data_IF_157189837056
#
_entry.id   IF_157189837056
#
_cell.length_a   1.000
_cell.length_b   1.000
_cell.length_c   1.000
_cell.angle_alpha   90.00
_cell.angle_beta   90.00
_cell.angle_gamma   90.00
#
_symmetry.space_group_name_H-M   'P 1'
#
loop_
_entity.id
_entity.type
_entity.pdbx_description
1 polymer ?
#
# COMPACT_ATOMS: atom_id res chain seq x y z
N UNK A 1 24.08 -20.27 -30.01
CA UNK A 1 23.34 -21.00 -28.74
C UNK A 1 22.28 -20.60 -28.36
N UNK A 2 21.26 -21.69 -28.48
CA UNK A 2 19.71 -22.14 -28.31
C UNK A 2 19.78 -21.88 -26.59
N UNK A 3 19.47 -20.93 -26.12
CA UNK A 3 19.35 -20.56 -24.68
C UNK A 3 18.18 -21.76 -24.24
N UNK A 4 18.23 -22.10 -22.98
CA UNK A 4 17.79 -23.18 -22.69
C UNK A 4 16.52 -22.40 -21.94
N UNK A 5 15.14 -22.83 -22.68
CA UNK A 5 13.71 -23.12 -22.45
C UNK A 5 13.45 -24.04 -21.02
N UNK A 6 12.68 -23.42 -20.06
CA UNK A 6 12.02 -23.79 -18.92
C UNK A 6 10.22 -24.74 -19.36
N UNK A 7 10.09 -25.20 -18.64
CA UNK A 7 8.34 -25.73 -18.14
C UNK A 7 8.08 -24.28 -17.42
N UNK A 8 6.77 -23.88 -17.43
CA UNK A 8 5.99 -23.20 -16.46
C UNK A 8 6.12 -23.86 -15.36
N UNK A 9 5.66 -25.12 -14.77
CA UNK A 9 6.23 -25.71 -13.48
C UNK A 9 7.95 -25.18 -12.95
N UNK A 10 8.66 -25.40 -13.84
CA UNK A 10 9.99 -24.71 -13.28
C UNK A 10 10.03 -23.37 -13.08
N UNK A 11 9.36 -22.90 -14.13
CA UNK A 11 9.50 -21.23 -13.62
C UNK A 11 8.63 -20.84 -11.82
N UNK A 12 7.49 -21.21 -12.03
CA UNK A 12 6.68 -21.64 -10.90
C UNK A 12 7.47 -21.85 -9.79
N UNK A 13 8.13 -22.28 -9.64
CA UNK A 13 9.09 -22.89 -8.34
C UNK A 13 10.38 -21.81 -7.96
N UNK A 14 10.97 -21.40 -9.53
CA UNK A 14 11.21 -20.26 -9.33
C UNK A 14 10.34 -19.39 -8.56
N UNK A 15 9.41 -18.79 -9.02
CA UNK A 15 8.86 -17.57 -8.25
C UNK A 15 8.65 -17.62 -7.10
N UNK A 16 8.03 -19.19 -6.35
CA UNK A 16 8.30 -19.31 -5.26
C UNK A 16 9.21 -19.55 -3.82
N UNK A 17 10.56 -19.11 -4.66
CA UNK A 17 11.70 -20.00 -4.29
C UNK A 17 11.97 -18.34 -3.86
N UNK A 18 12.65 -18.07 -2.73
CA UNK A 18 12.75 -16.81 -2.50
C UNK A 18 14.24 -16.36 -2.25
N UNK A 19 14.79 -17.53 -2.39
CA UNK A 19 16.16 -18.12 -2.48
C UNK A 19 17.07 -17.87 -3.91
N UNK A 20 16.51 -18.01 -5.13
CA UNK A 20 16.27 -17.91 -6.47
C UNK A 20 16.35 -16.46 -6.74
N UNK A 21 17.68 -15.81 -7.33
CA UNK A 21 17.88 -14.32 -7.76
C UNK A 21 16.72 -13.70 -8.73
N UNK A 22 16.65 -12.73 -8.27
CA UNK A 22 15.07 -12.15 -9.32
C UNK A 22 16.21 -11.92 -10.97
N UNK A 23 17.07 -12.05 -10.79
CA UNK A 23 18.12 -11.77 -12.27
C UNK A 23 17.81 -13.44 -12.81
N UNK A 24 17.34 -14.24 -12.22
CA UNK A 24 17.78 -15.20 -12.87
C UNK A 24 16.05 -16.17 -13.28
N UNK A 25 15.45 -15.24 -12.74
CA UNK A 25 14.38 -15.44 -13.04
C UNK A 25 13.43 -14.65 -14.40
N UNK A 26 14.57 -13.29 -14.06
CA UNK A 26 14.17 -12.26 -15.86
C UNK A 26 14.12 -12.98 -17.03
N UNK A 27 14.99 -13.75 -17.62
CA UNK A 27 14.65 -14.22 -19.27
C UNK A 27 13.91 -14.71 -19.01
N UNK A 28 12.75 -15.51 -18.34
CA UNK A 28 11.72 -16.38 -18.69
C UNK A 28 10.14 -15.02 -18.47
N UNK A 29 10.50 -13.84 -18.12
CA UNK A 29 10.05 -12.94 -18.27
C UNK A 29 9.88 -12.05 -19.35
N UNK A 30 8.70 -11.32 -20.08
CA UNK A 30 8.25 -9.98 -21.18
C UNK A 30 7.44 -9.09 -20.55
N UNK A 31 7.71 -7.68 -20.85
CA UNK A 31 7.01 -7.06 -20.64
C UNK A 31 5.55 -7.13 -21.61
N UNK A 32 4.36 -6.90 -21.27
CA UNK A 32 3.18 -7.03 -22.00
C UNK A 32 2.56 -5.81 -22.21
N UNK A 33 2.91 -5.34 -23.38
CA UNK A 33 2.69 -3.85 -24.21
C UNK A 33 1.05 -3.47 -23.77
N UNK A 34 0.39 -4.69 -23.73
CA UNK A 34 -0.99 -4.76 -24.74
C UNK A 34 -1.71 -5.18 -23.19
N UNK A 35 -1.26 -5.96 -22.41
CA UNK A 35 -2.16 -6.09 -21.37
C UNK A 35 -1.93 -5.29 -20.32
N UNK A 36 -0.93 -4.71 -20.14
CA UNK A 36 -0.47 -3.09 -19.05
C UNK A 36 -1.54 -2.16 -19.14
N UNK A 37 -2.14 -1.19 -17.73
CA UNK A 37 -2.49 -0.34 -18.25
C UNK A 37 -1.42 0.72 -17.57
N UNK A 38 -2.13 2.22 -17.89
CA UNK A 38 -1.23 3.60 -17.73
C UNK A 38 -0.63 3.22 -16.05
N UNK A 39 -0.97 2.36 -15.25
CA UNK A 39 -0.58 2.83 -13.93
C UNK A 39 -0.05 1.08 -13.47
N UNK A 40 -0.36 0.27 -14.10
CA UNK A 40 0.12 -1.30 -14.22
C UNK A 40 0.77 -1.55 -15.20
N UNK A 41 1.98 -2.08 -14.96
CA UNK A 41 2.72 -2.51 -15.70
C UNK A 41 2.77 -4.40 -15.66
N UNK A 42 2.10 -4.76 -16.72
CA UNK A 42 2.43 -6.11 -16.55
C UNK A 42 3.24 -7.33 -17.54
N UNK A 43 3.67 -7.57 -16.61
CA UNK A 43 4.87 -8.48 -16.71
C UNK A 43 4.85 -10.50 -17.47
N UNK A 44 4.39 -10.91 -18.44
CA UNK A 44 3.95 -11.91 -18.76
C UNK A 44 5.86 -13.40 -18.43
N UNK A 45 5.47 -14.60 -18.64
CA UNK A 45 5.97 -16.00 -19.08
C UNK A 45 6.15 -15.41 -20.38
N UNK A 46 7.93 -15.42 -21.29
CA UNK A 46 8.35 -15.39 -22.00
C UNK A 46 8.04 -16.78 -22.85
N UNK A 47 7.03 -16.55 -23.97
CA UNK A 47 6.21 -17.63 -24.84
C UNK A 47 7.90 -18.47 -25.46
N UNK A 48 8.76 -17.21 -25.83
CA UNK A 48 10.07 -18.38 -25.99
C UNK A 48 10.97 -18.98 -25.57
N UNK A 49 10.63 -18.56 -24.04
CA UNK A 49 11.71 -19.65 -23.30
C UNK A 49 10.77 -20.31 -22.09
N UNK A 50 9.27 -20.62 -21.90
CA UNK A 50 8.35 -20.79 -21.06
C UNK A 50 7.68 -22.14 -22.21
N UNK A 51 8.12 -23.32 -22.15
CA UNK A 51 6.85 -24.09 -22.89
C UNK A 51 5.56 -24.16 -21.97
N UNK A 52 4.58 -24.54 -22.72
CA UNK A 52 3.30 -25.69 -22.22
C UNK A 52 2.42 -24.49 -21.57
N UNK A 53 3.03 -23.06 -21.90
CA UNK A 53 1.55 -22.06 -21.10
C UNK A 53 0.65 -21.84 -21.53
N UNK A 54 -0.74 -22.11 -20.85
CA UNK A 54 -1.58 -22.19 -21.50
C UNK A 54 -2.38 -20.61 -21.20
N UNK A 55 -3.45 -20.11 -21.87
CA UNK A 55 -3.56 -18.82 -22.48
C UNK A 55 -4.13 -18.49 -20.82
N UNK A 56 -4.50 -18.97 -20.07
CA UNK A 56 -5.65 -18.91 -18.95
C UNK A 56 -4.34 -18.96 -17.39
N UNK A 57 -3.49 -19.69 -17.69
CA UNK A 57 -2.74 -19.63 -16.73
C UNK A 57 -1.31 -18.24 -17.29
N UNK A 58 -1.25 -18.14 -18.18
CA UNK A 58 -0.73 -16.54 -18.22
C UNK A 58 -1.20 -15.59 -17.57
N UNK A 59 -2.36 -15.54 -18.21
CA UNK A 59 -3.28 -14.28 -17.57
C UNK A 59 -3.27 -14.38 -15.66
N UNK A 60 -3.32 -15.58 -15.22
CA UNK A 60 -3.39 -16.57 -13.92
C UNK A 60 -1.96 -15.72 -13.36
N UNK A 61 -1.16 -16.03 -13.81
CA UNK A 61 0.60 -15.54 -13.41
C UNK A 61 0.74 -14.10 -13.48
N UNK A 62 -0.04 -13.07 -14.22
CA UNK A 62 0.18 -11.69 -14.21
C UNK A 62 -0.39 -11.14 -13.04
N UNK A 63 -1.67 -11.54 -12.47
CA UNK A 63 -1.93 -11.18 -11.05
C UNK A 63 -1.00 -11.84 -9.77
N UNK A 64 -0.54 -12.62 -10.10
CA UNK A 64 0.02 -13.58 -9.35
C UNK A 64 1.78 -12.50 -9.60
N UNK A 65 2.10 -12.21 -10.59
CA UNK A 65 3.76 -11.59 -10.63
C UNK A 65 3.93 -10.62 -9.50
N UNK A 66 3.10 -9.50 -9.32
CA UNK A 66 2.93 -8.46 -8.18
C UNK A 66 2.83 -9.01 -7.19
N UNK A 67 2.33 -9.79 -6.85
CA UNK A 67 1.52 -10.42 -5.67
C UNK A 67 3.07 -11.25 -4.88
N UNK A 68 3.89 -11.95 -6.05
CA UNK A 68 4.64 -12.64 -6.10
C UNK A 68 6.10 -11.66 -5.56
N UNK A 69 5.94 -10.88 -6.14
CA UNK A 69 6.83 -9.63 -5.99
C UNK A 69 7.27 -9.84 -4.74
N UNK A 70 6.12 -9.17 -4.38
CA UNK A 70 5.76 -8.79 -2.82
C UNK A 70 5.69 -9.64 -1.57
N UNK A 71 5.59 -10.66 -2.12
CA UNK A 71 5.29 -11.60 -1.17
C UNK A 71 6.91 -12.31 -1.04
N UNK A 72 7.81 -12.10 -1.99
CA UNK A 72 9.35 -12.49 -2.22
C UNK A 72 9.48 -11.54 -1.19
N UNK A 73 9.41 -10.43 -1.32
CA UNK A 73 10.44 -8.94 -0.75
C UNK A 73 9.55 -9.47 1.09
N UNK A 74 8.54 -9.78 0.86
CA UNK A 74 8.10 -9.66 2.23
C UNK A 74 8.23 -10.97 2.95
N UNK A 75 9.05 -11.76 2.72
CA UNK A 75 9.77 -13.00 2.76
C UNK A 75 11.06 -12.60 3.30
N UNK A 76 11.44 -12.15 2.58
CA UNK A 76 13.03 -11.55 2.21
C UNK A 76 13.24 -10.53 3.55
N UNK A 77 12.49 -9.94 3.78
CA UNK A 77 12.16 -8.71 5.31
C UNK A 77 11.49 -9.45 6.24
N UNK A 78 10.75 -10.56 6.95
CA UNK A 78 10.90 -11.53 7.79
C UNK A 78 12.41 -12.11 8.06
N UNK A 79 12.77 -12.91 7.01
CA UNK A 79 14.25 -13.33 7.45
C UNK A 79 15.07 -12.53 7.68
N UNK A 80 15.22 -10.82 7.09
CA UNK A 80 16.00 -10.02 7.56
C UNK A 80 16.57 -9.51 8.63
N UNK A 81 15.13 -9.08 9.32
CA UNK A 81 14.58 -8.33 10.24
C UNK A 81 15.10 -9.15 11.83
N UNK A 82 14.62 -10.69 11.55
CA UNK A 82 15.36 -11.45 12.47
C UNK A 82 16.64 -11.17 13.20
N UNK A 83 16.86 -10.59 14.45
CA UNK A 83 18.66 -10.39 14.27
C UNK A 83 19.12 -9.27 13.98
N UNK A 84 18.34 -8.34 13.16
CA UNK A 84 18.47 -6.68 12.51
C UNK A 84 18.74 -5.82 13.73
N UNK A 85 19.79 -5.22 13.43
CA UNK A 85 19.92 -4.25 14.28
C UNK A 85 20.56 -2.63 13.55
N UNK A 86 20.49 -2.67 12.34
CA UNK A 86 20.44 -1.29 11.28
C UNK A 86 18.77 -0.54 11.33
N UNK A 87 18.75 0.32 10.31
CA UNK A 87 17.47 0.96 10.18
C UNK A 87 16.69 0.26 9.49
N UNK A 88 15.36 0.02 10.21
CA UNK A 88 13.71 -0.47 9.98
C UNK A 88 13.50 0.56 9.13
N UNK A 89 12.56 0.04 8.17
CA UNK A 89 11.57 0.75 7.11
C UNK A 89 10.33 0.23 7.01
N UNK A 90 9.28 1.08 6.24
CA UNK A 90 8.51 1.01 5.67
C UNK A 90 8.22 1.51 4.62
N UNK A 91 7.79 0.81 3.14
CA UNK A 91 8.19 1.51 2.18
C UNK A 91 6.51 1.22 1.48
N UNK A 92 5.83 2.24 1.30
CA UNK A 92 4.49 2.10 0.27
C UNK A 92 4.81 2.81 -1.18
N UNK A 93 4.22 2.27 -1.76
CA UNK A 93 3.90 3.07 -3.40
C UNK A 93 3.90 2.37 -4.48
N UNK A 94 3.84 3.38 -5.58
CA UNK A 94 3.76 2.68 -7.21
C UNK A 94 4.95 2.17 -7.86
N UNK A 95 4.83 1.63 -9.13
CA UNK A 95 5.72 0.87 -9.68
C UNK A 95 7.04 1.65 -10.12
N UNK A 96 7.78 2.82 -9.08
CA UNK A 96 9.28 2.92 -8.58
C UNK A 96 9.31 2.47 -7.86
N UNK A 97 8.69 2.03 -6.93
CA UNK A 97 8.91 1.10 -5.67
C UNK A 97 8.30 -0.09 -5.58
N UNK A 98 7.78 -0.75 -6.94
CA UNK A 98 7.84 -2.18 -7.16
C UNK A 98 7.66 -2.62 -8.91
N UNK A 99 8.87 -2.27 -9.12
CA UNK A 99 8.37 -3.32 -10.94
C UNK A 99 8.42 -4.70 -10.61
N UNK A 100 7.47 -5.78 -11.17
CA UNK A 100 7.56 -6.44 -10.81
C UNK A 100 8.77 -7.97 -11.35
N UNK A 101 9.58 -8.18 -10.97
CA UNK A 101 10.57 -9.50 -11.45
C UNK A 101 11.20 -8.76 -12.80
N UNK A 102 11.07 -7.96 -13.15
CA UNK A 102 11.99 -7.63 -14.79
C UNK A 102 13.02 -6.43 -14.34
N UNK A 103 12.65 -5.42 -13.68
CA UNK A 103 13.49 -4.70 -13.19
C UNK A 103 14.12 -4.65 -12.27
N UNK A 104 15.42 -4.38 -11.58
CA UNK A 104 15.51 -3.61 -10.21
C UNK A 104 15.09 -2.44 -9.64
N UNK A 105 14.27 -2.18 -8.91
CA UNK A 105 13.20 -1.24 -8.48
C UNK A 105 14.08 -0.23 -7.34
N UNK A 106 13.59 0.78 -7.19
CA UNK A 106 14.79 1.87 -6.05
C UNK A 106 14.33 0.85 -4.67
N UNK A 107 13.77 0.24 -4.16
CA UNK A 107 13.48 -0.46 -3.19
C UNK A 107 14.15 -2.27 -3.41
N UNK A 108 14.59 -2.20 -4.70
CA UNK A 108 15.94 -3.47 -4.68
C UNK A 108 16.87 -3.25 -4.64
N UNK A 109 16.95 -1.91 -4.84
CA UNK A 109 18.26 -1.06 -4.49
C UNK A 109 18.83 -0.73 -3.13
N UNK A 110 17.70 -0.51 -2.59
CA UNK A 110 18.08 -0.27 -1.03
C UNK A 110 17.81 -1.38 0.01
N UNK A 111 17.35 -2.62 -0.64
CA UNK A 111 16.98 -3.80 -0.08
C UNK A 111 18.03 -4.52 0.99
N UNK A 112 19.02 -3.96 0.48
CA UNK A 112 20.66 -4.87 0.55
C UNK A 112 21.22 -4.29 2.12
N UNK A 113 20.41 -2.51 2.34
CA UNK A 113 21.24 -1.71 2.92
C UNK A 113 20.82 -1.87 4.15
N UNK A 114 19.16 -2.09 4.15
CA UNK A 114 18.03 -1.64 5.06
C UNK A 114 17.16 -2.64 5.21
N UNK A 115 16.66 -2.84 7.07
CA UNK A 115 15.43 -4.11 6.79
C UNK A 115 14.28 -3.47 6.35
N UNK A 116 13.51 -3.57 5.06
CA UNK A 116 12.59 -2.91 4.27
C UNK A 116 11.01 -3.55 4.10
N UNK A 117 9.90 -3.56 4.86
CA UNK A 117 8.93 -4.34 4.90
C UNK A 117 7.92 -3.29 3.75
N UNK A 118 7.63 -3.99 2.68
CA UNK A 118 7.50 -3.29 0.96
C UNK A 118 6.13 -3.74 1.14
N UNK A 119 5.26 -2.31 1.22
CA UNK A 119 3.71 -2.45 1.02
C UNK A 119 3.27 -1.84 -0.24
N UNK A 120 4.41 -1.96 -1.10
CA UNK A 120 4.60 -1.28 -2.57
C UNK A 120 3.72 -2.15 -3.46
N UNK A 121 2.75 -1.42 -4.83
CA UNK A 121 2.03 -2.02 -5.07
C UNK A 121 2.19 -1.13 -6.99
N UNK A 122 2.82 -1.86 -7.80
CA UNK A 122 2.68 -0.83 -9.21
C UNK A 122 1.19 -0.89 -9.70
N UNK A 123 0.99 0.62 -10.02
CA UNK A 123 0.25 1.42 -10.25
C UNK A 123 -0.96 1.82 -9.10
N UNK A 124 -0.76 1.72 -8.30
CA UNK A 124 -1.49 2.50 -7.84
C UNK A 124 -1.41 4.20 -7.07
N UNK A 125 -2.97 4.82 -7.45
CA UNK A 125 -3.09 6.13 -7.30
C UNK A 125 -3.25 6.39 -5.53
N UNK A 126 -2.49 7.58 -5.27
CA UNK A 126 -3.07 7.87 -4.02
C UNK A 126 -4.27 8.10 -3.06
N UNK A 127 -5.35 7.84 -3.99
CA UNK A 127 -6.43 7.25 -3.24
C UNK A 127 -6.83 5.66 -2.95
N UNK A 128 -5.88 4.83 -3.88
CA UNK A 128 -5.95 3.71 -3.45
C UNK A 128 -4.90 3.40 -2.17
N UNK A 129 -3.91 3.85 -2.76
CA UNK A 129 -2.89 3.91 -1.26
C UNK A 129 -3.89 4.33 0.16
N UNK A 130 -4.68 5.83 0.40
CA UNK A 130 -5.21 6.10 1.38
C UNK A 130 -6.64 4.44 1.67
N UNK A 131 -7.05 4.13 0.35
CA UNK A 131 -8.09 3.62 0.40
C UNK A 131 -7.51 1.81 1.12
N UNK A 132 -6.52 1.64 0.74
CA UNK A 132 -6.01 0.46 1.32
C UNK A 132 -5.51 0.50 2.55
N UNK A 133 -4.90 1.80 3.20
CA UNK A 133 -5.25 1.38 4.98
C UNK A 133 -3.98 1.06 5.12
N UNK A 134 -2.73 0.34 4.08
CA UNK A 134 -1.58 -0.33 4.71
C UNK A 134 -0.75 0.29 5.45
N UNK A 135 0.24 0.93 5.07
CA UNK A 135 0.80 2.00 5.70
C UNK A 135 0.67 2.24 7.24
N UNK A 136 -0.25 2.85 7.03
CA UNK A 136 -0.57 3.38 8.63
C UNK A 136 -0.68 2.24 9.54
N UNK A 137 -1.20 0.59 9.38
CA UNK A 137 -1.05 -0.31 9.93
C UNK A 137 -0.35 -0.85 10.31
N UNK A 138 0.90 -1.18 9.53
CA UNK A 138 2.32 -1.29 9.12
C UNK A 138 2.88 -0.32 9.92
N UNK A 139 3.03 0.89 10.40
CA UNK A 139 3.96 1.96 10.78
C UNK A 139 3.18 1.68 12.29
N UNK A 140 2.27 1.60 12.67
CA UNK A 140 1.52 1.47 13.96
C UNK A 140 2.85 -0.27 14.87
N UNK A 141 2.78 -1.04 13.64
CA UNK A 141 2.97 -2.25 14.16
C UNK A 141 4.51 -2.19 14.26
N UNK A 142 5.30 -1.87 13.34
CA UNK A 142 6.37 -2.74 12.93
C UNK A 142 7.42 -1.63 13.46
N UNK A 143 6.75 -0.17 13.79
CA UNK A 143 7.75 0.58 14.67
C UNK A 143 8.85 1.20 13.56
N UNK A 144 8.86 1.35 12.31
CA UNK A 144 9.95 1.51 11.86
C UNK A 144 10.60 3.13 12.15
N UNK A 145 12.04 3.31 11.85
CA UNK A 145 12.70 4.69 12.22
C UNK A 145 12.71 5.41 10.42
N UNK A 146 12.08 4.99 9.95
CA UNK A 146 12.06 5.38 8.12
C UNK A 146 10.73 4.99 7.60
N UNK A 147 9.71 6.08 6.78
CA UNK A 147 8.83 5.27 6.32
C UNK A 147 9.37 6.16 4.68
N UNK A 148 9.01 5.03 3.75
CA UNK A 148 9.22 5.49 2.07
C UNK A 148 8.36 6.02 1.95
N UNK A 149 7.73 6.89 0.80
CA UNK A 149 6.25 6.82 -0.05
C UNK A 149 6.62 7.36 -1.47
N UNK A 150 6.24 6.46 -2.23
CA UNK A 150 5.92 6.56 -3.91
C UNK A 150 5.13 6.94 -4.18
N UNK A 151 4.32 7.58 -4.72
CA UNK A 151 2.92 8.15 -5.29
C UNK A 151 2.82 9.21 -5.81
N UNK A 152 1.42 9.38 -6.42
CA UNK A 152 1.05 10.81 -7.52
C UNK A 152 1.68 11.15 -8.93
N UNK A 153 2.70 9.84 -8.81
CA UNK A 153 2.89 9.74 -10.40
C UNK A 153 2.03 9.30 -11.48
N UNK A 154 1.15 8.35 -11.18
CA UNK A 154 0.12 7.58 -11.42
C UNK A 154 -0.91 8.59 -11.83
N UNK A 155 -1.16 9.46 -10.73
CA UNK A 155 -2.40 10.95 -10.81
C UNK A 155 -2.29 11.99 -11.64
N UNK A 156 -1.03 12.08 -12.35
CA UNK A 156 -0.35 13.06 -13.03
C UNK A 156 0.25 12.67 -13.93
N UNK A 157 0.86 11.72 -14.36
CA UNK A 157 1.39 11.46 -15.46
C UNK A 157 0.69 10.07 -16.52
N UNK A 158 -0.58 9.62 -16.08
CA UNK A 158 -0.78 7.95 -16.96
C UNK A 158 -1.32 8.18 -17.78
N UNK A 159 -1.69 8.02 -19.32
CA UNK A 159 -2.24 7.22 -19.94
C UNK A 159 -3.12 8.36 -19.81
N UNK A 160 -4.39 8.01 -20.19
CA UNK A 160 -6.47 8.24 -20.64
C UNK A 160 -6.19 9.73 -19.36
N UNK A 161 -5.57 9.54 -18.08
CA UNK A 161 -5.58 10.58 -17.24
C UNK A 161 -4.72 11.69 -17.36
N UNK A 162 -3.90 11.73 -18.03
CA UNK A 162 -2.91 12.94 -18.60
C UNK A 162 -3.85 13.47 -19.17
N UNK A 163 -4.10 13.07 -20.25
CA UNK A 163 -5.18 13.57 -21.29
C UNK A 163 -6.04 13.93 -21.01
N UNK A 164 -6.64 13.94 -20.03
CA UNK A 164 -8.25 13.75 -19.60
C UNK A 164 -8.00 15.46 -18.65
N UNK A 165 -6.92 15.50 -18.18
CA UNK A 165 -6.38 16.65 -17.47
C UNK A 165 -5.60 17.89 -18.03
N UNK A 166 -5.66 17.62 -19.51
CA UNK A 166 -4.93 18.91 -20.34
C UNK A 166 -5.93 19.43 -21.30
N UNK A 167 -5.78 20.44 -21.58
CA UNK A 167 -6.83 20.83 -22.84
C UNK A 167 -6.42 20.76 -23.64
N UNK A 168 -7.03 20.66 -24.66
CA UNK A 168 -6.37 20.42 -26.49
C UNK A 168 -5.47 21.46 -26.50
N UNK A 169 -4.40 20.84 -27.56
CA UNK A 169 -3.62 21.72 -28.55
C UNK A 169 -4.27 22.91 -29.08
N UNK A 170 -3.34 24.23 -28.36
CA UNK A 170 -3.89 25.26 -29.37
C UNK A 170 -2.60 26.30 -29.93
N UNK A 171 -2.78 26.59 -30.93
CA UNK A 171 -1.40 27.06 -31.72
C UNK A 171 -0.74 28.45 -30.97
N UNK A 172 0.28 28.55 -30.44
CA UNK A 172 1.38 29.47 -29.61
C UNK A 172 0.94 29.46 -28.60
N UNK A 173 0.12 28.06 -27.99
CA UNK A 173 0.34 28.00 -26.70
C UNK A 173 1.53 27.17 -25.70
N UNK A 174 1.92 28.08 -25.16
CA UNK A 174 3.24 27.51 -24.11
C UNK A 174 2.76 26.61 -23.15
N UNK A 175 3.67 25.61 -22.81
CA UNK A 175 4.05 24.31 -22.41
C UNK A 175 2.95 24.77 -20.76
N UNK A 176 3.71 25.35 -20.02
CA UNK A 176 2.93 26.34 -18.28
C UNK A 176 1.82 26.03 -18.69
N UNK A 177 1.14 26.94 -19.90
CA UNK A 177 -0.57 27.14 -20.04
C UNK A 177 -1.71 25.89 -20.72
N UNK A 178 -0.46 24.99 -20.31
CA UNK A 178 -1.24 23.25 -20.33
C UNK A 178 -2.22 23.08 -18.92
N UNK A 179 -1.34 23.22 -18.10
CA UNK A 179 -1.24 23.10 -16.90
C UNK A 179 -2.94 24.08 -15.76
N UNK A 180 -3.47 23.80 -16.84
CA UNK A 180 -5.25 24.63 -16.43
C UNK A 180 -5.82 23.68 -15.13
N UNK A 181 -7.21 24.13 -14.65
CA UNK A 181 -8.02 24.25 -13.84
C UNK A 181 -8.53 22.48 -13.52
N UNK A 182 -8.34 22.04 -14.13
CA UNK A 182 -8.56 20.65 -14.08
C UNK A 182 -7.18 19.61 -13.33
N UNK A 183 -6.27 20.15 -14.29
CA UNK A 183 -4.99 19.75 -13.64
C UNK A 183 -4.24 20.25 -12.14
N UNK A 184 -4.67 21.46 -11.42
CA UNK A 184 -4.70 22.40 -10.43
C UNK A 184 -5.64 21.51 -9.59
N UNK A 185 -6.85 21.58 -9.64
CA UNK A 185 -8.10 20.68 -9.13
C UNK A 185 -7.28 19.04 -9.00
N UNK A 186 -6.94 18.36 -9.88
CA UNK A 186 -6.32 17.08 -9.36
C UNK A 186 -5.48 16.88 -8.17
N UNK A 187 -4.01 17.76 -8.71
CA UNK A 187 -3.08 17.77 -8.30
C UNK A 187 -3.36 18.79 -6.62
N UNK A 188 -4.21 19.34 -6.46
CA UNK A 188 -4.77 19.79 -4.78
C UNK A 188 -5.64 18.49 -4.21
N UNK A 189 -6.39 17.40 -5.03
CA UNK A 189 -6.86 16.09 -4.29
C UNK A 189 -5.35 15.18 -3.51
N UNK A 190 -4.37 15.28 -4.81
CA UNK A 190 -3.88 14.62 -4.23
C UNK A 190 -2.76 14.71 -3.38
N UNK A 191 -2.73 16.18 -3.35
CA UNK A 191 -1.89 17.10 -2.07
C UNK A 191 -2.54 16.85 -1.20
N UNK A 192 -3.58 16.70 -1.03
CA UNK A 192 -5.01 16.55 0.51
C UNK A 192 -4.45 15.35 1.22
N UNK A 193 -4.60 14.27 0.03
CA UNK A 193 -4.23 12.78 0.39
C UNK A 193 -3.07 12.55 0.94
N UNK A 194 -2.14 13.07 -0.08
CA UNK A 194 -0.86 12.88 0.73
C UNK A 194 -0.75 13.59 2.26
N UNK A 195 -1.02 15.21 2.03
CA UNK A 195 -1.20 15.65 4.10
C UNK A 195 -1.44 14.94 4.83
N UNK A 196 -3.16 13.90 4.64
CA UNK A 196 -3.89 13.20 5.24
C UNK A 196 -3.06 11.77 5.81
N UNK A 197 -1.88 11.12 5.02
CA UNK A 197 -1.57 10.19 4.98
C UNK A 197 -0.17 10.22 5.82
N UNK A 198 0.03 11.54 5.72
CA UNK A 198 1.26 11.71 6.15
C UNK A 198 1.48 12.57 7.88
N UNK A 199 -0.23 12.70 8.30
CA UNK A 199 -0.95 13.44 9.11
C UNK A 199 -1.28 12.06 10.02
N UNK A 200 -1.57 11.10 9.49
CA UNK A 200 -2.02 9.85 10.16
C UNK A 200 -0.61 8.94 10.25
N UNK A 201 0.38 8.70 9.90
CA UNK A 201 1.82 8.34 9.92
C UNK A 201 2.15 8.90 11.20
N UNK A 202 2.43 9.92 11.46
CA UNK A 202 2.62 10.66 12.46
C UNK A 202 2.44 10.87 13.48
N UNK A 203 1.09 10.57 13.34
CA UNK A 203 0.03 10.16 14.49
C UNK A 203 0.19 8.92 15.39
N UNK A 204 0.38 7.93 14.60
CA UNK A 204 0.64 6.50 15.06
C UNK A 204 2.10 6.21 15.20
N UNK A 205 3.12 7.17 14.66
CA UNK A 205 4.52 7.04 15.15
C UNK A 205 5.00 8.52 14.95
N UNK A 206 4.80 9.01 16.27
CA UNK A 206 5.32 10.66 16.21
C UNK A 206 7.48 9.77 16.23
N UNK A 207 7.77 11.60 15.35
CA UNK A 207 9.30 11.07 15.03
C UNK A 207 9.80 10.15 14.19
N UNK A 208 8.60 9.68 13.67
CA UNK A 208 9.39 8.92 12.00
C UNK A 208 9.61 9.59 11.09
N UNK A 209 10.66 9.41 10.30
CA UNK A 209 10.69 10.13 9.36
C UNK A 209 10.38 9.78 7.90
N UNK A 210 9.52 10.58 7.32
CA UNK A 210 8.72 10.07 6.37
C UNK A 210 9.54 10.65 5.03
N UNK A 211 10.08 9.90 4.22
CA UNK A 211 10.78 10.58 2.55
C UNK A 211 9.98 10.16 2.06
N UNK A 212 8.99 11.12 1.10
CA UNK A 212 8.67 11.33 -0.16
C UNK A 212 9.92 11.14 -1.30
N UNK A 213 9.24 11.16 -2.65
CA UNK A 213 10.34 12.01 -4.09
C UNK A 213 9.67 12.33 -4.80
N UNK A 214 9.96 13.11 -5.64
CA UNK A 214 9.70 13.45 -7.15
C UNK A 214 10.41 12.51 -7.67
N UNK A 215 9.41 12.19 -9.41
CA UNK A 215 9.79 11.60 -10.82
C UNK A 215 10.94 12.40 -11.30
N UNK A 216 11.28 11.80 -12.14
CA UNK A 216 12.42 12.64 -13.25
C UNK A 216 11.71 12.76 -14.21
N UNK A 217 12.11 13.76 -15.23
CA UNK A 217 11.82 13.86 -17.06
C UNK A 217 11.45 13.25 -17.30
N UNK A 218 10.04 12.41 -17.61
CA UNK A 218 9.88 11.40 -18.48
C UNK A 218 10.11 11.96 -19.50
N UNK A 219 10.27 10.49 -20.73
CA UNK A 219 10.52 10.71 -22.25
C UNK A 219 9.30 10.10 -22.85
N UNK A 220 8.24 11.24 -23.18
CA UNK A 220 7.30 11.13 -24.45
C UNK A 220 8.01 10.18 -25.71
N UNK A 221 7.80 9.13 -26.12
CA UNK A 221 8.02 8.28 -26.92
C UNK A 221 6.66 8.31 -27.60
N UNK A 222 6.17 7.73 -29.15
CA UNK A 222 4.99 6.84 -29.71
C UNK A 222 4.44 5.95 -29.09
N UNK A 223 4.19 6.02 -27.93
CA UNK A 223 3.87 4.92 -26.63
C UNK A 223 2.34 5.17 -26.12
N UNK A 224 1.91 4.42 -25.36
CA UNK A 224 0.57 4.64 -24.49
C UNK A 224 0.52 5.59 -23.61
N UNK A 225 1.76 5.70 -22.78
CA UNK A 225 1.94 6.11 -21.39
C UNK A 225 1.71 7.63 -21.53
N UNK A 226 2.16 8.25 -22.55
CA UNK A 226 2.88 9.96 -22.67
C UNK A 226 2.34 9.90 -24.14
N UNK A 227 3.05 9.88 -24.93
CA UNK A 227 2.89 10.29 -26.17
C UNK A 227 1.47 10.26 -27.50
N UNK A 228 0.99 9.33 -27.24
CA UNK A 228 -0.13 8.76 -28.04
C UNK A 228 -0.91 9.40 -27.14
N UNK A 229 -1.57 9.44 -25.71
CA UNK A 229 -2.27 10.44 -24.83
C UNK A 229 -1.90 11.67 -25.42
N UNK A 230 -0.87 12.52 -25.34
CA UNK A 230 -0.98 13.92 -25.97
C UNK A 230 -1.20 13.79 -27.24
N UNK A 231 -0.78 13.15 -28.01
CA UNK A 231 -1.34 13.38 -29.23
C UNK A 231 -2.65 13.35 -30.07
N UNK A 232 -3.17 12.27 -28.92
CA UNK A 232 -4.81 12.31 -28.74
C UNK A 232 -5.62 13.86 -28.55
N UNK A 233 -5.18 14.25 -27.74
CA UNK A 233 -5.87 15.93 -27.88
C UNK A 233 -4.86 17.11 -28.31
N UNK A 234 -4.06 15.67 -29.55
CA UNK A 234 -3.65 17.59 -30.80
C UNK A 234 -2.13 17.50 -30.67
N UNK A 235 -1.46 17.33 -29.59
CA UNK A 235 -0.27 18.27 -29.08
C UNK A 235 0.57 16.88 -29.57
N UNK A 236 1.23 16.66 -30.63
CA UNK A 236 2.10 16.01 -31.33
C UNK A 236 3.29 16.36 -31.67
N UNK A 237 4.12 17.22 -31.16
CA UNK A 237 4.99 18.06 -31.52
C UNK A 237 5.68 17.44 -30.16
N UNK A 238 6.92 16.65 -30.64
CA UNK A 238 7.57 16.16 -29.44
C UNK A 238 8.45 17.08 -28.38
N UNK A 239 8.64 18.16 -29.09
CA UNK A 239 9.50 18.83 -28.04
C UNK A 239 8.36 19.98 -26.88
N UNK A 240 7.20 20.31 -27.60
CA UNK A 240 6.15 20.66 -26.96
C UNK A 240 5.55 19.57 -25.88
N UNK A 241 5.66 18.62 -26.07
CA UNK A 241 5.30 16.89 -25.19
C UNK A 241 6.42 16.99 -23.95
N UNK A 242 7.58 16.87 -24.29
CA UNK A 242 8.67 17.09 -23.52
C UNK A 242 8.73 18.40 -22.76
N UNK A 243 8.23 19.31 -22.58
CA UNK A 243 8.23 20.50 -21.93
C UNK A 243 6.61 20.55 -21.28
N UNK A 244 5.81 19.85 -21.60
CA UNK A 244 4.68 20.01 -20.89
C UNK A 244 5.00 19.06 -19.49
N UNK A 245 5.03 17.98 -20.51
CA UNK A 245 5.63 16.78 -18.98
C UNK A 245 6.64 17.58 -18.28
N UNK A 246 7.81 18.27 -18.10
CA UNK A 246 8.41 18.96 -17.46
C UNK A 246 8.11 19.63 -16.53
N UNK A 247 7.03 20.91 -16.79
CA UNK A 247 6.02 21.06 -16.42
C UNK A 247 5.20 20.60 -15.13
N UNK A 248 4.51 19.64 -15.83
CA UNK A 248 4.03 18.80 -14.90
C UNK A 248 4.53 18.43 -13.73
N UNK A 249 6.10 17.35 -13.96
CA UNK A 249 7.02 17.27 -12.96
C UNK A 249 7.28 18.36 -11.99
N UNK A 250 7.59 19.43 -12.30
CA UNK A 250 7.98 20.67 -11.64
C UNK A 250 6.87 20.80 -10.61
N UNK A 251 6.05 21.18 -11.03
CA UNK A 251 4.46 21.20 -10.32
C UNK A 251 3.85 20.56 -9.36
N UNK A 252 4.74 19.26 -10.16
CA UNK A 252 4.43 17.68 -8.59
C UNK A 252 5.40 18.30 -7.58
N UNK A 253 6.66 18.35 -8.07
CA UNK A 253 7.61 18.77 -7.01
C UNK A 253 7.34 19.93 -6.36
N UNK A 254 6.80 21.18 -6.35
CA UNK A 254 6.65 21.96 -5.80
C UNK A 254 5.56 21.87 -4.83
N UNK A 255 4.64 21.04 -5.10
CA UNK A 255 3.29 20.64 -4.25
C UNK A 255 4.05 19.52 -2.88
N UNK A 256 4.85 18.62 -3.60
CA UNK A 256 5.56 17.95 -2.10
C UNK A 256 5.99 18.67 -1.28
N UNK A 257 7.08 19.26 -2.42
CA UNK A 257 7.86 20.45 -1.38
C UNK A 257 7.52 21.09 -0.01
N UNK A 258 6.07 21.93 -0.91
CA UNK A 258 5.12 22.68 0.28
C UNK A 258 4.48 21.70 1.28
N UNK A 259 4.44 20.50 0.78
CA UNK A 259 3.64 19.54 2.25
C UNK A 259 4.87 19.06 3.00
N UNK A 260 6.23 18.84 2.26
CA UNK A 260 7.20 17.92 3.35
C UNK A 260 7.76 20.12 4.51
N UNK A 261 7.29 20.97 3.95
CA UNK A 261 7.98 22.25 4.54
C UNK A 261 6.89 22.74 5.85
N UNK A 262 5.63 21.82 5.60
CA UNK A 262 4.60 21.10 6.67
C UNK A 262 4.87 20.88 7.73
N UNK A 263 5.86 19.76 7.80
CA UNK A 263 5.77 18.93 8.73
C UNK A 263 7.61 18.56 8.80
N UNK A 264 7.99 18.45 10.38
CA UNK A 264 9.46 18.74 10.27
C UNK A 264 10.50 17.83 9.92
N UNK A 265 9.59 16.35 9.84
CA UNK A 265 9.98 15.20 10.12
C UNK A 265 9.80 14.41 8.43
N UNK A 266 9.60 15.17 7.36
CA UNK A 266 9.00 14.90 6.31
C UNK A 266 10.07 15.53 5.43
N UNK A 267 10.29 14.65 4.16
CA UNK A 267 11.55 14.90 3.29
C UNK A 267 10.79 14.53 1.87
N UNK A 268 11.30 15.36 1.07
CA UNK A 268 10.95 15.10 -0.67
C UNK A 268 12.65 14.51 -0.90
N UNK A 269 12.96 13.88 -1.85
CA UNK A 269 14.02 13.36 -2.53
C UNK A 269 13.86 13.83 -3.77
N UNK A 270 14.62 14.86 -4.54
CA UNK A 270 14.29 15.64 -5.59
C UNK A 270 15.23 14.27 -6.99
N UNK A 271 14.46 13.51 -7.48
CA UNK A 271 15.04 12.41 -8.25
C UNK A 271 14.95 13.01 -9.45
N UNK A 272 14.59 14.66 -9.85
CA UNK A 272 14.63 15.38 -11.47
C UNK A 272 16.10 15.73 -11.78
N UNK A 273 16.57 15.25 -13.04
CA UNK A 273 17.56 14.90 -13.57
C UNK A 273 17.93 13.78 -13.65
N UNK A 274 18.23 12.52 -12.74
CA UNK A 274 18.78 11.89 -12.14
C UNK A 274 19.31 10.67 -13.33
N UNK A 275 17.98 10.14 -13.78
CA UNK A 275 17.38 8.99 -14.86
C UNK A 275 18.48 9.32 -16.10
N UNK A 276 18.64 10.43 -16.40
CA UNK A 276 19.07 10.76 -17.91
C UNK A 276 18.64 9.88 -19.00
N UNK A 277 18.96 10.89 -20.39
CA UNK A 277 18.21 10.03 -21.30
C UNK A 277 18.67 8.99 -21.77
N UNK A 278 19.34 8.54 -21.61
CA UNK A 278 19.30 6.70 -22.29
C UNK A 278 19.10 5.58 -21.26
N UNK A 279 18.79 5.51 -19.90
CA UNK A 279 18.08 4.72 -18.72
C UNK A 279 16.85 4.38 -18.40
N UNK A 280 16.05 4.70 -19.22
CA UNK A 280 14.77 4.57 -19.85
C UNK A 280 14.67 3.58 -20.68
N UNK A 281 13.29 2.62 -19.54
CA UNK A 281 13.06 1.02 -20.18
C UNK A 281 11.71 1.64 -20.89
N UNK A 282 10.87 2.45 -20.63
CA UNK A 282 9.94 2.85 -21.32
C UNK A 282 9.86 4.53 -20.81
N UNK A 283 8.40 4.64 -21.42
CA UNK A 283 8.52 6.07 -21.14
C UNK A 283 8.35 6.77 -20.15
N UNK A 284 7.91 5.95 -19.18
CA UNK A 284 7.71 6.13 -17.15
C UNK A 284 8.39 5.24 -16.90
N UNK A 285 9.49 4.58 -16.51
CA UNK A 285 10.04 3.42 -15.81
C UNK A 285 11.76 3.37 -16.30
N UNK A 286 12.41 3.94 -15.51
CA UNK A 286 13.68 3.85 -15.59
C UNK A 286 14.37 1.73 -15.89
N UNK A 287 15.35 1.94 -16.14
CA UNK A 287 16.22 0.75 -16.22
C UNK A 287 16.33 0.41 -14.97
N UNK A 288 17.13 -0.50 -14.60
CA UNK A 288 17.61 -1.13 -13.61
C UNK A 288 18.51 -0.20 -13.19
N UNK A 289 19.40 0.34 -13.81
CA UNK A 289 20.95 1.20 -13.94
C UNK A 289 20.51 2.61 -13.83
N UNK A 290 19.28 3.21 -14.20
CA UNK A 290 18.44 4.02 -13.50
C UNK A 290 17.74 4.03 -12.50
N UNK A 291 16.71 2.99 -11.95
CA UNK A 291 16.37 3.11 -10.48
C UNK A 291 17.70 3.20 -9.40
N UNK A 292 18.54 2.46 -10.01
CA UNK A 292 19.77 2.46 -9.07
C UNK A 292 20.75 4.04 -8.71
N UNK A 293 20.23 4.58 -9.45
CA UNK A 293 20.94 5.92 -9.34
C UNK A 293 19.92 7.21 -8.72
N UNK A 294 18.62 6.39 -9.31
CA UNK A 294 17.08 7.18 -8.01
C UNK A 294 17.47 6.81 -6.39
N UNK A 295 17.52 5.38 -6.16
CA UNK A 295 18.14 4.65 -5.12
C UNK A 295 19.53 5.53 -4.41
N UNK A 296 20.56 5.44 -5.31
CA UNK A 296 21.26 6.46 -4.89
C UNK A 296 21.00 7.78 -3.99
N UNK A 297 20.16 8.60 -4.15
CA UNK A 297 19.86 9.58 -4.02
C UNK A 297 18.92 9.92 -2.96
N UNK A 298 18.24 8.31 -1.92
CA UNK A 298 17.93 8.32 -0.79
C UNK A 298 18.60 8.28 0.56
N UNK A 299 19.48 7.41 -0.15
CA UNK A 299 20.66 6.96 1.11
C UNK A 299 20.75 8.51 2.27
N UNK A 300 21.47 9.71 1.41
CA UNK A 300 21.60 10.15 2.46
C UNK A 300 20.71 11.00 3.06
N UNK A 301 19.34 10.97 2.87
CA UNK A 301 17.88 10.88 3.57
C UNK A 301 17.53 9.88 4.54
N UNK A 302 18.14 9.06 3.76
CA UNK A 302 17.82 7.86 5.19
C UNK A 302 18.45 7.69 6.21
N UNK A 303 20.00 8.39 5.89
CA UNK A 303 21.08 8.06 6.63
C UNK A 303 21.25 9.39 7.43
N UNK A 304 20.34 10.37 7.02
CA UNK A 304 20.65 11.55 7.98
C UNK A 304 19.88 11.51 9.38
N UNK A 305 20.81 12.34 10.07
CA UNK A 305 20.43 12.08 11.89
C UNK A 305 19.35 12.78 11.82
N UNK A 306 18.53 12.32 12.65
CA UNK A 306 17.10 13.10 13.49
C UNK A 306 18.17 14.15 13.95
N UNK A 307 17.82 15.45 13.97
CA UNK A 307 17.30 16.28 15.21
C UNK A 307 16.70 15.78 16.54
N UNK A 308 17.20 15.10 16.99
CA UNK A 308 17.11 14.56 18.36
C UNK A 308 16.15 15.41 19.21
N UNK A 309 15.04 15.79 19.03
CA UNK A 309 14.47 15.98 20.74
C UNK A 309 13.82 14.81 21.42
N UNK A 310 14.76 14.51 22.61
CA UNK A 310 14.22 13.80 23.72
C UNK A 310 13.14 14.65 24.48
N UNK A 311 11.81 13.81 24.63
CA UNK A 311 11.21 13.78 25.77
C UNK A 311 10.44 12.69 25.35
N UNK A 312 10.28 11.57 26.33
CA UNK A 312 10.08 11.82 27.70
C UNK A 312 9.21 12.30 28.17
N UNK A 313 7.85 11.18 28.32
CA UNK A 313 6.72 10.96 28.89
C UNK A 313 5.47 10.36 28.77
N UNK A 314 5.24 9.79 29.57
CA UNK A 314 4.49 8.63 29.86
C UNK A 314 2.83 9.37 29.72
N UNK A 315 2.28 8.38 28.95
CA UNK A 315 0.76 8.72 29.86
C UNK A 315 -0.30 9.43 30.11
N UNK A 316 -0.96 10.50 29.30
CA UNK A 316 -1.70 11.22 29.35
C UNK A 316 -3.16 10.43 29.32
N UNK A 317 -3.89 10.45 30.82
CA UNK A 317 -5.13 9.49 30.90
C UNK A 317 -6.47 10.20 30.18
N UNK A 318 -6.51 9.41 28.92
CA UNK A 318 -7.91 10.02 28.31
C UNK A 318 -9.19 9.98 29.45
N UNK A 319 -9.97 10.38 30.24
CA UNK A 319 -10.59 10.41 30.69
C UNK A 319 -12.11 9.68 30.50
N UNK A 320 -13.15 8.49 31.21
CA UNK A 320 -13.86 7.20 31.07
C UNK A 320 -14.86 8.55 30.29
N UNK A 321 -14.61 8.22 28.57
CA UNK A 321 -15.94 8.32 28.04
C UNK A 321 -16.90 7.37 27.73
N UNK A 322 -17.87 7.58 28.34
CA UNK A 322 -18.82 6.49 28.08
C UNK A 322 -19.21 5.87 26.38
N UNK A 323 -18.58 4.88 26.47
CA UNK A 323 -18.43 4.52 24.90
C UNK A 323 -20.22 4.20 24.67
N UNK A 324 -20.53 5.02 23.17
CA UNK A 324 -21.53 4.28 22.93
C UNK A 324 -21.66 3.62 22.07
N UNK A 325 -22.78 2.70 22.37
CA UNK A 325 -23.31 1.29 21.74
C UNK A 325 -23.31 1.68 20.24
N UNK A 326 -22.69 0.91 19.43
CA UNK A 326 -23.04 0.69 18.10
C UNK A 326 -24.28 0.36 17.56
N UNK A 327 -24.79 1.22 16.65
CA UNK A 327 -25.89 0.90 16.16
C UNK A 327 -26.74 -0.67 16.17
N UNK A 328 -27.82 -0.71 16.11
CA UNK A 328 -27.85 -2.48 15.71
C UNK A 328 -27.91 -2.61 14.67
N UNK A 329 -27.75 -1.78 13.61
CA UNK A 329 -27.90 -1.60 12.39
C UNK A 329 -26.11 -2.43 11.76
N UNK A 330 -25.46 -1.61 12.44
CA UNK A 330 -23.73 -2.12 12.33
C UNK A 330 -23.30 -3.46 12.28
N UNK A 331 -24.06 -4.25 13.55
CA UNK A 331 -24.25 -6.02 13.60
C UNK A 331 -24.63 -6.86 13.14
N UNK A 332 -25.57 -6.52 12.23
CA UNK A 332 -26.46 -7.30 10.88
C UNK A 332 -25.46 -7.12 9.86
N UNK A 333 -24.53 -5.81 9.81
CA UNK A 333 -24.08 -5.88 8.51
C UNK A 333 -22.63 -6.51 8.77
N UNK A 334 -21.98 -6.19 9.97
CA UNK A 334 -20.67 -6.99 10.70
C UNK A 334 -20.78 -8.89 10.32
N UNK A 335 -22.40 -9.14 10.86
CA UNK A 335 -22.50 -10.56 10.56
C UNK A 335 -22.78 -10.97 9.08
N UNK A 336 -22.59 -9.65 8.38
CA UNK A 336 -22.89 -10.25 6.69
C UNK A 336 -21.49 -10.56 6.37
N UNK A 337 -20.42 -10.01 6.71
CA UNK A 337 -19.35 -10.07 6.70
C UNK A 337 -18.74 -11.61 7.15
N UNK A 338 -19.28 -11.93 8.03
CA UNK A 338 -18.94 -13.43 8.71
C UNK A 338 -19.22 -14.43 7.94
N UNK A 339 -20.15 -14.54 6.56
CA UNK A 339 -20.70 -14.94 5.86
C UNK A 339 -19.73 -14.97 4.49
N UNK A 340 -19.36 -13.76 4.38
CA UNK A 340 -17.68 -13.22 3.29
C UNK A 340 -17.01 -13.88 3.21
N UNK A 341 -16.17 -13.76 4.97
CA UNK A 341 -14.78 -13.81 5.21
C UNK A 341 -14.12 -15.16 6.31
N UNK A 342 -13.45 -15.81 6.21
CA UNK A 342 -13.35 -16.67 7.45
C UNK A 342 -13.23 -15.94 8.56
N UNK A 343 -13.45 -16.96 9.65
CA UNK A 343 -13.09 -16.10 11.15
C UNK A 343 -11.80 -15.85 11.11
N UNK A 344 -10.45 -16.69 11.31
CA UNK A 344 -9.18 -15.73 11.23
C UNK A 344 -8.65 -14.70 10.52
N UNK A 345 -9.27 -14.06 9.35
CA UNK A 345 -9.28 -12.74 8.74
C UNK A 345 -10.61 -12.36 9.23
N UNK A 346 -11.29 -12.17 9.78
CA UNK A 346 -12.02 -11.06 11.07
C UNK A 346 -11.49 -11.28 12.41
N UNK A 347 -10.72 -12.01 12.45
CA UNK A 347 -9.82 -12.01 13.99
C UNK A 347 -9.00 -10.95 13.52
N UNK A 348 -7.82 -11.10 12.44
CA UNK A 348 -6.91 -10.29 11.83
C UNK A 348 -7.53 -8.93 11.97
N UNK A 349 -8.48 -8.57 11.31
CA UNK A 349 -9.08 -7.53 10.63
C UNK A 349 -9.44 -6.49 12.39
N UNK A 350 -9.86 -7.44 13.16
CA UNK A 350 -10.22 -7.11 14.55
C UNK A 350 -9.17 -6.54 15.40
N UNK A 351 -8.12 -7.08 15.10
CA UNK A 351 -6.82 -6.99 15.93
C UNK A 351 -5.88 -5.92 15.04
N UNK A 352 -6.20 -5.76 13.25
CA UNK A 352 -6.01 -4.58 12.99
C UNK A 352 -6.24 -3.01 13.58
N UNK A 353 -7.91 -3.31 13.77
CA UNK A 353 -8.12 -2.21 13.97
C UNK A 353 -7.99 -1.82 16.02
N UNK A 354 -7.62 -2.27 16.75
CA UNK A 354 -7.62 -2.62 17.74
C UNK A 354 -6.04 -1.76 17.81
N UNK A 355 -4.89 -2.52 17.60
CA UNK A 355 -3.87 -1.93 16.68
C UNK A 355 -3.54 -0.48 16.37
N UNK A 356 -4.14 -0.23 15.75
CA UNK A 356 -4.14 1.61 15.14
C UNK A 356 -5.30 2.26 16.16
N UNK A 357 -6.18 2.07 16.59
CA UNK A 357 -6.71 2.63 17.76
C UNK A 357 -5.93 2.23 18.91
N UNK A 358 -5.15 1.94 19.86
CA UNK A 358 -4.39 1.81 20.72
C UNK A 358 -3.27 2.91 20.46
N UNK A 359 -3.07 2.98 19.05
CA UNK A 359 -1.57 4.05 18.23
C UNK A 359 -2.02 5.36 18.03
N UNK A 360 -3.28 5.57 18.06
CA UNK A 360 -4.12 7.41 18.09
C UNK A 360 -4.25 7.10 16.96
N UNK A 361 -4.17 6.43 15.90
CA UNK A 361 -4.81 6.90 14.81
C UNK A 361 -6.02 7.45 14.47
N UNK A 362 -6.35 8.83 14.38
CA UNK A 362 -7.40 9.55 13.83
C UNK A 362 -8.78 8.94 13.33
N UNK A 363 -8.59 8.13 12.40
CA UNK A 363 -9.74 7.41 11.81
C UNK A 363 -9.82 6.28 12.55
N UNK A 364 -11.57 7.03 13.26
CA UNK A 364 -12.25 6.31 14.54
C UNK A 364 -13.49 6.45 13.25
N UNK A 365 -13.62 6.85 12.33
CA UNK A 365 -14.90 7.32 11.66
C UNK A 365 -15.29 7.44 10.65
N UNK A 366 -14.74 5.86 9.92
CA UNK A 366 -14.75 5.87 8.56
C UNK A 366 -16.02 4.60 8.91
N UNK A 367 -16.73 4.91 8.48
CA UNK A 367 -18.32 3.83 8.71
C UNK A 367 -18.53 2.27 7.88
N UNK A 368 -17.30 1.84 7.11
CA UNK A 368 -17.53 1.19 6.19
C UNK A 368 -17.28 -0.17 6.36
N UNK A 369 -17.30 -0.88 7.34
CA UNK A 369 -16.57 -2.27 8.23
C UNK A 369 -16.28 -3.08 7.54
N UNK A 370 -15.05 -2.65 6.28
CA UNK A 370 -14.21 -2.83 5.07
C UNK A 370 -13.25 -3.75 5.81
N UNK A 371 -13.19 -4.88 5.75
CA UNK A 371 -11.36 -5.91 5.97
C UNK A 371 -10.42 -5.52 4.71
N UNK A 372 -9.36 -4.69 5.13
CA UNK A 372 -8.47 -4.54 4.31
C UNK A 372 -7.41 -5.86 4.07
N UNK A 373 -6.95 -5.32 2.73
CA UNK A 373 -5.95 -6.98 2.00
C UNK A 373 -4.90 -6.68 3.18
N UNK A 374 -4.07 -6.44 3.89
CA UNK A 374 -3.15 -6.90 4.91
C UNK A 374 -3.66 -7.57 5.73
N UNK A 375 -5.19 -7.73 6.00
CA UNK A 375 -5.84 -8.64 7.05
C UNK A 375 -6.24 -9.94 6.14
N UNK A 376 -6.93 -9.38 4.95
CA UNK A 376 -6.89 -10.82 4.06
C UNK A 376 -5.52 -11.39 3.50
N UNK A 377 -4.67 -11.19 3.36
CA UNK A 377 -3.15 -11.58 2.83
C UNK A 377 -2.52 -11.91 3.91
N UNK A 378 -2.57 -11.62 5.29
CA UNK A 378 -1.97 -11.90 6.28
C UNK A 378 -0.79 -11.39 6.88
N UNK A 379 -0.20 -9.91 6.03
CA UNK A 379 0.82 -9.18 6.46
C UNK A 379 1.42 -9.45 7.46
N UNK A 380 0.46 -9.25 8.83
CA UNK A 380 0.34 -9.22 9.98
C UNK A 380 -0.02 -10.49 11.26
N UNK A 381 0.54 -12.00 10.86
CA UNK A 381 -0.18 -12.90 11.21
C UNK A 381 -0.59 -12.86 12.83
N UNK A 382 0.15 -12.34 13.69
CA UNK A 382 0.14 -11.85 15.04
C UNK A 382 -1.29 -11.03 15.53
N UNK A 383 -1.73 -10.30 14.83
CA UNK A 383 -3.16 -9.67 14.57
C UNK A 383 -4.11 -10.44 14.97
N UNK A 384 -3.90 -11.59 14.55
CA UNK A 384 -5.00 -12.87 14.59
C UNK A 384 -5.19 -13.40 16.08
N UNK A 385 -4.18 -13.19 16.94
CA UNK A 385 -3.77 -13.53 18.38
C UNK A 385 -4.55 -12.47 18.93
N UNK A 386 -4.70 -11.33 19.06
CA UNK A 386 -5.07 -9.89 19.34
C UNK A 386 -6.60 -10.18 19.13
N UNK A 387 -7.00 -10.10 17.99
CA UNK A 387 -8.60 -10.49 17.66
C UNK A 387 -9.09 -11.91 18.79
N UNK A 388 -8.28 -13.08 18.26
CA UNK A 388 -8.66 -14.27 19.27
C UNK A 388 -8.94 -14.01 20.39
N UNK A 389 -7.96 -13.35 21.18
CA UNK A 389 -8.20 -13.29 23.04
C UNK A 389 -9.44 -12.57 22.95
N UNK A 390 -9.63 -11.57 21.88
CA UNK A 390 -10.63 -10.65 22.73
C UNK A 390 -12.11 -11.30 22.16
N UNK A 391 -12.00 -12.06 21.54
CA UNK A 391 -13.29 -12.66 20.75
C UNK A 391 -14.07 -14.07 22.26
N UNK A 392 -12.63 -14.24 22.38
CA UNK A 392 -12.58 -15.33 23.85
C UNK A 392 -12.44 -14.85 24.72
N UNK A 393 -12.36 -13.36 25.13
CA UNK A 393 -12.70 -13.34 26.62
C UNK A 393 -13.85 -12.73 26.15
N UNK A 394 -14.81 -11.89 25.09
CA UNK A 394 -15.91 -11.74 24.69
C UNK A 394 -16.82 -12.80 25.33
N UNK A 395 -16.39 -13.70 24.82
CA UNK A 395 -17.50 -15.08 24.98
C UNK A 395 -17.69 -15.87 26.53
N UNK A 396 -16.47 -15.57 27.10
CA UNK A 396 -16.31 -15.96 28.29
C UNK A 396 -17.32 -15.38 29.14
N UNK A 397 -17.46 -13.72 29.26
CA UNK A 397 -17.74 -12.85 29.94
C UNK A 397 -19.68 -12.90 29.85
N UNK A 398 -19.79 -13.36 28.39
CA UNK A 398 -21.16 -13.80 27.94
C UNK A 398 -22.05 -14.91 28.54
N UNK A 399 -20.84 -15.83 28.70
CA UNK A 399 -21.48 -17.03 29.21
C UNK A 399 -21.14 -17.18 31.29
N UNK A 400 -20.69 -16.39 31.00
CA UNK A 400 -20.77 -15.64 32.65
C UNK A 400 -22.15 -15.29 33.24
N UNK A 401 -22.73 -13.84 32.48
CA UNK A 401 -23.84 -13.33 31.90
C UNK A 401 -25.21 -13.64 32.17
N UNK A 402 -25.12 -14.89 30.76
CA UNK A 402 -26.12 -15.92 30.95
C UNK A 402 -26.30 -16.50 32.20
N UNK A 403 -26.13 -16.21 33.40
CA UNK A 403 -26.11 -16.80 34.93
C UNK A 403 -27.52 -16.07 35.15
N UNK A 404 -27.40 -14.72 34.91
CA UNK A 404 -27.97 -13.79 35.32
C UNK A 404 -29.31 -13.29 34.57
N UNK A 405 -30.78 -13.21 35.18
CA UNK A 405 -31.61 -13.49 34.86
C UNK A 405 -32.17 -11.49 34.15
N UNK A 406 -31.32 -10.75 34.04
CA UNK A 406 -31.32 -9.34 34.07
C UNK A 406 -30.64 -9.46 32.54
N UNK A 407 -29.81 -10.20 31.86
CA UNK A 407 -29.13 -10.09 30.52
C UNK A 407 -29.65 -9.50 29.45
N UNK A 408 -28.92 -8.72 29.30
CA UNK A 408 -29.28 -7.69 27.82
C UNK A 408 -29.11 -8.35 26.48
N UNK A 409 -29.29 -8.09 25.46
CA UNK A 409 -29.21 -9.66 24.44
C UNK A 409 -27.78 -9.76 23.68
N UNK A 410 -27.50 -10.82 23.66
CA UNK A 410 -25.99 -10.99 23.61
C UNK A 410 -24.87 -10.42 22.38
N UNK A 411 -25.71 -9.71 21.38
CA UNK A 411 -25.34 -8.56 20.52
C UNK A 411 -24.50 -7.52 21.30
N UNK A 412 -25.95 -6.63 21.61
CA UNK A 412 -25.21 -5.13 22.83
C UNK A 412 -24.57 -5.97 23.97
N UNK A 413 -24.40 -7.03 24.44
CA UNK A 413 -23.45 -7.46 25.65
C UNK A 413 -21.96 -7.35 25.19
N UNK A 414 -21.84 -7.78 23.83
CA UNK A 414 -20.68 -8.16 23.08
C UNK A 414 -19.95 -6.73 22.39
N UNK A 415 -20.93 -5.96 21.93
CA UNK A 415 -20.19 -4.48 21.37
C UNK A 415 -20.26 -3.67 22.65
N UNK A 416 -20.85 -3.52 23.37
CA UNK A 416 -20.30 -3.12 25.10
C UNK A 416 -18.75 -3.32 25.09
N UNK A 417 -18.84 -4.88 25.44
CA UNK A 417 -17.39 -5.15 25.96
C UNK A 417 -15.96 -5.18 25.01
N UNK A 418 -16.29 -5.18 23.62
CA UNK A 418 -15.68 -4.54 22.69
C UNK A 418 -15.22 -2.83 22.67
N UNK A 419 -16.29 -2.18 22.63
CA UNK A 419 -15.83 -0.87 23.00
C UNK A 419 -15.09 -0.74 24.54
N UNK A 420 -15.52 -1.11 25.68
CA UNK A 420 -14.61 -0.66 26.69
C UNK A 420 -13.32 -1.57 26.63
N UNK A 421 -12.66 -2.37 25.73
CA UNK A 421 -11.81 -2.47 25.02
C UNK A 421 -10.88 -1.55 24.19
N UNK A 422 -11.44 -0.80 24.28
CA UNK A 422 -11.16 0.53 23.08
C UNK A 422 -11.16 0.03 22.34
N UNK A 423 -12.16 -0.59 21.33
CA UNK A 423 -12.43 -1.09 19.64
C UNK A 423 -12.92 0.03 19.10
N UNK A 424 -12.67 0.52 17.85
CA UNK A 424 -13.75 1.36 17.63
C UNK A 424 -15.20 0.68 17.09
N UNK A 425 -16.10 1.73 16.73
CA UNK A 425 -17.71 0.86 16.90
C UNK A 425 -17.84 -0.54 15.76
N UNK A 426 -17.18 -0.08 14.31
CA UNK A 426 -16.89 -1.49 13.67
C UNK A 426 -16.73 -2.43 13.92
N UNK A 427 -15.17 -2.45 14.89
CA UNK A 427 -14.60 -3.56 15.14
C UNK A 427 -15.21 -4.45 16.45
N UNK A 428 -15.98 -3.04 17.27
CA UNK A 428 -16.58 -3.99 18.14
C UNK A 428 -17.83 -4.59 17.69
N UNK A 429 -18.87 -4.61 16.70
CA UNK A 429 -19.40 -4.83 15.99
C UNK A 429 -19.24 -5.89 15.36
N UNK A 430 -17.86 -6.57 14.55
CA UNK A 430 -17.09 -7.25 13.99
C UNK A 430 -16.78 -8.73 14.76
N UNK A 431 -16.20 -7.69 16.55
CA UNK A 431 -16.17 -8.98 17.60
C UNK A 431 -17.00 -8.99 17.78
N UNK A 432 -18.32 -8.60 18.22
CA UNK A 432 -20.16 -9.14 18.86
C UNK A 432 -20.16 -10.05 17.70
N UNK A 433 -19.90 -9.75 16.39
CA UNK A 433 -20.80 -11.26 14.94
C UNK A 433 -19.86 -12.42 15.86
N UNK A 434 -18.51 -12.29 15.79
CA UNK A 434 -17.69 -13.30 15.57
C UNK A 434 -17.80 -13.95 17.20
N UNK A 435 -17.93 -13.46 18.36
CA UNK A 435 -18.29 -14.24 19.93
C UNK A 435 -19.94 -14.54 19.64
N UNK A 436 -20.81 -14.11 19.52
CA UNK A 436 -22.37 -14.13 18.91
C UNK A 436 -22.11 -15.80 18.33
N UNK A 437 -21.49 -16.03 17.14
CA UNK A 437 -21.27 -17.09 16.46
C UNK A 437 -20.51 -18.21 17.30
N UNK A 438 -19.60 -18.16 18.05
CA UNK A 438 -18.55 -18.71 18.65
C UNK A 438 -19.80 -19.08 19.75
N UNK A 439 -20.65 -18.07 20.44
CA UNK A 439 -21.69 -18.70 21.79
C UNK A 439 -22.85 -19.69 21.03
N UNK A 440 -23.26 -19.74 20.04
CA UNK A 440 -23.82 -20.18 19.54
C UNK A 440 -23.70 -21.25 19.34
N UNK A 441 -22.37 -22.10 18.38
CA UNK A 441 -21.97 -23.06 18.26
C UNK A 441 -21.81 -24.12 19.74
N UNK A 442 -20.82 -23.63 20.61
CA UNK A 442 -20.82 -23.52 22.26
C UNK A 442 -22.39 -23.96 22.71
N UNK A 443 -23.05 -23.41 22.33
CA UNK A 443 -24.65 -24.12 22.98
C UNK A 443 -25.10 -25.13 21.96
N UNK A 444 -24.89 -25.57 20.73
CA UNK A 444 -25.53 -26.62 19.83
C UNK A 444 -24.57 -27.37 20.35
N UNK A 445 -23.42 -27.75 21.41
CA UNK A 445 -22.61 -28.43 21.02
C UNK A 445 -22.75 -29.00 22.58
N UNK A 446 -23.50 -28.36 23.63
CA UNK A 446 -24.26 -28.70 24.79
C UNK A 446 -25.51 -29.27 24.89
N UNK A 447 -26.12 -28.65 23.65
CA UNK A 447 -27.58 -29.56 23.51
C UNK A 447 -27.47 -30.49 22.67
N UNK A 448 -26.37 -30.82 22.19
CA UNK A 448 -26.33 -32.20 21.56
C UNK A 448 -25.67 -33.50 22.09
N UNK A 449 -25.13 -33.57 23.09
CA UNK A 449 -24.42 -34.31 23.99
C UNK A 449 -25.70 -34.48 25.11
N UNK A 450 -26.74 -34.35 25.07
CA UNK A 450 -28.33 -34.72 25.74
C UNK A 450 -28.34 -36.04 24.68
#
# INVERSE_FOLDING_TARGET
MTESSISARELESMLLDIDVPDAQIRPFLIDSVEDSTPLNPVVKANPARVADVSPLEAAVALASLNGISRWRRHRRYLRKIDGWKGLRIVSEGDSWFQYPLLLDDVIDHLFDRYAILSLDAAGDLMADIMRQNELVAAVAQERPDVVLLSGGGNDVLSGARLSSLLPPYAEGRKAQAYLGPEFEANLKSVARDYDTLVGRVLAVRPGVRVICHTYDYVLPANSRWLGRPLAKIGIRDAALQCAILRCIVDRFHTVLSEIAARHQDVQVVDCRGIVGNRRWHDELHPTSAGYGAVAACFIPAIEGKPGLASTGEAAGAYGDVEAAVPPPSLFEQAKAQLATYSEPILLREIGRRKTLAAAGDPTTDDDDLLVYGTSVEAVFPEQQTVGAKLADETVRIMLEDERNPQSTQAPDAAMRLGAQAGLPPEAAAMLAAVAVARLDRTRQARSGTT
#
